data_IF_443483022871
#
_entry.id   IF_443483022871
#
_cell.length_a   1.000
_cell.length_b   1.000
_cell.length_c   1.000
_cell.angle_alpha   90.00
_cell.angle_beta   90.00
_cell.angle_gamma   90.00
#
_symmetry.space_group_name_H-M   'P 1'
#
loop_
_entity.id
_entity.type
_entity.pdbx_description
1 polymer ?
#
# COMPACT_ATOMS: atom_id res chain seq x y z
N UNK A 1 21.96 3.13 16.31
CA UNK A 1 21.51 3.28 15.24
C UNK A 1 20.09 3.99 15.68
N UNK A 2 19.18 5.39 15.09
CA UNK A 2 17.94 5.88 15.13
C UNK A 2 17.31 4.82 14.47
N UNK A 3 15.58 4.95 15.55
CA UNK A 3 15.16 4.09 15.13
C UNK A 3 14.07 4.84 13.97
N UNK A 4 14.13 4.51 12.72
CA UNK A 4 13.64 5.24 11.45
C UNK A 4 11.85 4.14 10.71
N UNK A 5 11.26 4.62 9.60
CA UNK A 5 10.40 4.03 8.94
C UNK A 5 10.93 4.01 7.76
N UNK A 6 11.80 2.60 7.12
CA UNK A 6 11.82 3.21 5.56
C UNK A 6 11.04 2.82 4.79
N UNK A 7 10.53 3.43 4.00
CA UNK A 7 9.17 3.62 2.92
C UNK A 7 10.09 3.14 1.93
N UNK A 8 9.27 2.00 1.12
CA UNK A 8 9.84 1.69 -0.67
C UNK A 8 8.52 2.26 -1.26
N UNK A 9 8.91 3.21 -2.22
CA UNK A 9 7.77 3.48 -3.12
C UNK A 9 7.94 3.48 -4.22
N UNK A 10 6.78 3.35 -4.91
CA UNK A 10 7.17 3.38 -6.60
C UNK A 10 5.98 4.22 -7.16
N UNK A 11 6.03 5.78 -8.01
CA UNK A 11 5.31 6.48 -8.51
C UNK A 11 4.16 6.17 -9.38
N UNK A 12 4.28 4.65 -10.00
CA UNK A 12 3.31 4.01 -10.92
C UNK A 12 2.22 3.48 -9.91
N UNK A 13 2.48 3.60 -8.62
CA UNK A 13 1.65 2.39 -7.64
C UNK A 13 0.43 3.31 -7.31
N UNK A 14 -0.85 3.10 -7.21
CA UNK A 14 -1.56 4.09 -6.66
C UNK A 14 -2.03 3.05 -5.00
N UNK A 15 -1.04 2.28 -4.15
CA UNK A 15 -1.32 1.71 -3.19
C UNK A 15 0.15 2.54 -2.25
N UNK A 16 1.59 2.98 -3.32
CA UNK A 16 2.08 3.76 -2.98
C UNK A 16 1.44 5.10 -2.90
N UNK A 17 1.62 5.96 -3.23
CA UNK A 17 0.48 7.40 -3.71
C UNK A 17 -0.26 7.34 -1.74
N UNK A 18 -1.07 6.57 -1.99
CA UNK A 18 -2.37 6.69 -0.66
C UNK A 18 -1.51 6.07 0.49
N UNK A 19 -0.39 5.26 0.57
CA UNK A 19 0.68 5.39 1.49
C UNK A 19 1.45 6.56 1.64
N UNK A 20 1.81 7.14 0.78
CA UNK A 20 2.51 8.17 0.98
C UNK A 20 2.00 9.49 1.73
N UNK A 21 0.69 9.93 1.06
CA UNK A 21 -0.26 10.60 2.22
C UNK A 21 -0.40 10.32 3.88
N UNK A 22 0.10 9.20 4.09
CA UNK A 22 -0.30 8.40 5.77
C UNK A 22 1.02 8.68 6.28
N UNK A 23 1.76 8.18 5.72
CA UNK A 23 3.34 8.22 6.39
C UNK A 23 3.68 8.89 7.06
N UNK A 24 3.76 9.95 6.80
CA UNK A 24 4.25 10.99 7.80
C UNK A 24 3.44 11.32 9.11
N UNK A 25 2.04 11.07 9.56
CA UNK A 25 1.18 10.95 10.62
C UNK A 25 1.33 9.86 11.59
N UNK A 26 2.22 8.88 10.42
CA UNK A 26 2.44 7.30 11.13
C UNK A 26 3.72 7.31 11.83
N UNK A 27 4.49 8.21 10.88
CA UNK A 27 5.37 8.32 12.00
C UNK A 27 5.46 9.15 12.90
N UNK A 28 4.99 10.59 12.99
CA UNK A 28 4.91 11.08 14.19
C UNK A 28 4.11 10.74 15.11
N UNK A 29 3.56 9.26 15.01
CA UNK A 29 2.47 9.00 16.31
C UNK A 29 3.48 8.15 16.56
N UNK A 30 4.85 7.68 16.35
CA UNK A 30 5.56 7.02 16.86
C UNK A 30 6.85 7.39 17.51
N UNK A 31 7.49 8.93 17.02
CA UNK A 31 8.84 9.34 17.23
C UNK A 31 9.64 8.88 16.45
N UNK A 32 9.37 8.70 14.87
CA UNK A 32 10.43 8.42 14.41
C UNK A 32 10.86 9.18 13.00
N UNK A 33 11.53 9.27 12.48
CA UNK A 33 11.57 9.92 11.14
C UNK A 33 11.29 8.62 9.70
N UNK A 34 10.83 9.46 8.66
CA UNK A 34 10.62 8.43 7.26
C UNK A 34 11.92 8.42 6.53
N UNK A 35 12.38 7.39 6.28
CA UNK A 35 13.64 7.18 5.14
C UNK A 35 12.94 7.11 3.76
N UNK A 36 13.09 8.10 2.80
CA UNK A 36 12.34 7.86 1.58
C UNK A 36 13.01 7.06 0.43
N UNK A 37 12.43 5.76 0.20
CA UNK A 37 13.63 4.77 -1.00
C UNK A 37 12.56 4.42 -2.34
N UNK A 38 12.77 5.38 -3.33
CA UNK A 38 12.16 5.19 -4.49
C UNK A 38 12.74 3.80 -4.83
N UNK A 39 11.94 3.76 -5.50
CA UNK A 39 12.05 1.37 -6.15
C UNK A 39 11.19 1.19 -7.59
N UNK A 40 11.73 0.81 -8.29
CA UNK A 40 11.37 0.62 -9.36
C UNK A 40 10.30 -0.91 -9.10
N UNK A 41 9.47 -1.05 -9.59
CA UNK A 41 8.58 -2.67 -9.47
C UNK A 41 8.46 -2.90 -10.63
N UNK A 42 8.81 -2.74 -11.87
CA UNK A 42 8.87 -3.11 -13.35
C UNK A 42 10.29 -3.72 -13.31
N UNK A 43 11.45 -3.73 -12.54
CA UNK A 43 12.90 -4.15 -12.73
C UNK A 43 12.54 -5.42 -11.98
N UNK A 44 11.54 -5.38 -10.89
CA UNK A 44 11.87 -6.81 -9.37
C UNK A 44 10.44 -7.44 -10.06
N UNK A 45 9.50 -7.08 -10.82
CA UNK A 45 8.64 -8.25 -11.58
C UNK A 45 9.88 -9.00 -12.80
N UNK A 46 10.39 -8.22 -13.14
CA UNK A 46 11.43 -8.85 -13.65
C UNK A 46 12.26 -9.71 -13.48
N UNK A 47 12.74 -9.14 -12.36
CA UNK A 47 13.93 -9.98 -11.13
C UNK A 47 12.97 -11.05 -10.55
N UNK A 48 12.33 -11.43 -10.25
CA UNK A 48 11.39 -12.07 -9.41
C UNK A 48 10.85 -13.81 -10.41
N UNK A 49 10.65 -13.00 -11.87
CA UNK A 49 9.98 -13.61 -12.91
C UNK A 49 8.45 -13.93 -12.65
N UNK A 50 8.05 -12.68 -12.35
CA UNK A 50 6.58 -12.34 -12.60
C UNK A 50 6.61 -11.70 -13.58
N UNK A 51 6.28 -11.35 -14.65
CA UNK A 51 5.40 -10.75 -15.75
C UNK A 51 4.86 -9.63 -15.46
N UNK A 52 3.91 -10.23 -14.69
CA UNK A 52 2.74 -9.58 -14.26
C UNK A 52 2.80 -8.38 -12.97
N UNK A 53 2.40 -7.09 -13.08
CA UNK A 53 1.86 -6.72 -11.88
C UNK A 53 0.48 -7.19 -11.26
N UNK A 54 0.03 -7.03 -9.68
CA UNK A 54 -1.25 -7.37 -9.59
C UNK A 54 -2.15 -6.58 -9.91
N UNK A 55 -3.29 -7.41 -10.91
CA UNK A 55 -3.99 -6.51 -11.27
C UNK A 55 -4.04 -6.66 -13.51
N UNK A 56 -2.82 -6.89 -13.87
CA UNK A 56 -2.84 -7.11 -15.12
C UNK A 56 -2.62 -7.98 -15.99
N UNK A 57 -3.52 -9.41 -15.45
CA UNK A 57 -3.80 -10.66 -15.87
C UNK A 57 -5.01 -10.01 -16.27
N UNK A 58 -5.54 -11.02 -17.69
CA UNK A 58 -6.84 -10.61 -18.10
C UNK A 58 -8.41 -11.39 -17.23
N UNK A 59 -7.70 -12.13 -16.68
CA UNK A 59 -8.90 -12.76 -15.75
C UNK A 59 -9.38 -11.95 -14.26
N UNK A 60 -7.93 -10.90 -13.87
CA UNK A 60 -7.85 -10.10 -12.56
C UNK A 60 -7.94 -8.51 -12.99
N UNK A 61 -8.48 -8.54 -14.15
CA UNK A 61 -8.47 -6.84 -14.90
C UNK A 61 -9.56 -6.45 -13.51
N UNK A 62 -10.22 -6.71 -12.35
CA UNK A 62 -11.11 -6.07 -11.66
C UNK A 62 -10.22 -6.06 -10.70
N UNK A 63 -9.28 -5.21 -10.14
CA UNK A 63 -9.54 -4.65 -8.76
C UNK A 63 -10.71 -3.53 -8.84
N UNK A 64 -11.78 -3.66 -8.71
CA UNK A 64 -13.04 -3.18 -8.85
C UNK A 64 -12.54 -1.88 -7.44
N UNK A 65 -13.15 -0.68 -8.03
CA UNK A 65 -13.23 -0.12 -6.91
C UNK A 65 -14.04 -0.51 -5.17
N UNK A 66 -14.82 -1.35 -6.11
CA UNK A 66 -15.33 -2.53 -4.91
C UNK A 66 -14.73 -3.21 -4.22
N UNK A 67 -13.63 -3.78 -4.44
CA UNK A 67 -12.52 -4.09 -3.32
C UNK A 67 -12.13 -3.06 -2.17
N UNK A 68 -11.54 -2.14 -2.54
CA UNK A 68 -11.35 -0.79 -1.50
C UNK A 68 -12.47 -0.85 -1.22
N UNK A 69 -13.52 -0.69 -1.17
CA UNK A 69 -15.05 -0.42 -0.70
C UNK A 69 -15.70 -1.32 0.17
N UNK A 70 -15.14 -2.66 -0.43
CA UNK A 70 -15.58 -3.87 0.81
C UNK A 70 -14.79 -4.08 2.10
N UNK A 71 -12.91 -3.75 1.50
CA UNK A 71 -12.01 -3.39 3.18
C UNK A 71 -12.84 -1.99 3.79
N UNK A 72 -13.09 -1.19 3.76
CA UNK A 72 -14.38 0.07 4.37
C UNK A 72 -15.53 -0.61 4.98
N UNK A 73 -16.27 -1.51 4.12
CA UNK A 73 -17.37 -1.64 4.53
C UNK A 73 -16.86 -2.73 6.10
N UNK A 74 -16.60 -3.31 5.75
CA UNK A 74 -15.72 -4.55 7.01
C UNK A 74 -15.27 -4.10 8.33
N UNK A 75 -14.79 -2.43 8.30
CA UNK A 75 -14.63 -1.87 9.54
C UNK A 75 -15.80 -1.39 10.36
N UNK A 76 -16.96 -0.77 9.54
CA UNK A 76 -18.39 -0.13 10.29
C UNK A 76 -18.87 -1.24 11.08
N UNK A 77 -19.08 -2.65 10.48
CA UNK A 77 -19.74 -3.72 10.90
C UNK A 77 -19.34 -4.31 11.98
N UNK A 78 -17.65 -4.47 12.38
CA UNK A 78 -17.26 -4.68 13.44
C UNK A 78 -17.21 -3.46 14.75
N UNK A 79 -17.90 -2.22 14.92
CA UNK A 79 -17.80 -1.92 15.77
C UNK A 79 -19.59 -1.42 16.31
N UNK A 80 -20.65 -2.26 15.61
CA UNK A 80 -22.04 -2.35 15.63
C UNK A 80 -22.09 -3.87 16.84
N UNK A 81 -21.36 -4.38 17.31
CA UNK A 81 -21.83 -5.42 17.87
C UNK A 81 -20.85 -5.74 19.29
N UNK A 82 -20.23 -4.84 19.28
CA UNK A 82 -19.53 -4.32 21.15
C UNK A 82 -20.30 -3.44 21.90
N UNK A 83 -22.03 -3.53 21.72
CA UNK A 83 -22.38 -3.00 22.85
C UNK A 83 -23.29 -3.71 23.18
#
# INVERSE_FOLDING_TARGET
MEKQIDFYFDLVSPYSYIASMLIDDVAHRVNVKVSWKPFLLGGVFKAVGTTEAPGLHPAKKTLSAEGLATSFRASEDSNKDAS
#
